data_IF_387870144898
#
_entry.id   IF_387870144898
#
_cell.length_a   1.000
_cell.length_b   1.000
_cell.length_c   1.000
_cell.angle_alpha   90.00
_cell.angle_beta   90.00
_cell.angle_gamma   90.00
#
_symmetry.space_group_name_H-M   'P 1'
#
loop_
_entity.id
_entity.type
_entity.pdbx_description
1 polymer ?
#
# COMPACT_ATOMS: atom_id res chain seq x y z
N UNK A 1 45.40 -52.10 32.55
CA UNK A 1 44.61 -52.44 31.28
C UNK A 1 43.04 -52.58 31.81
N UNK A 2 42.21 -52.43 30.39
CA UNK A 2 40.93 -51.55 30.74
C UNK A 2 40.60 -50.29 31.37
N UNK A 3 41.10 -49.10 30.14
CA UNK A 3 40.55 -48.70 28.97
C UNK A 3 39.03 -48.21 29.25
N UNK A 4 39.06 -46.65 29.21
CA UNK A 4 37.70 -46.08 29.45
C UNK A 4 37.61 -45.25 28.20
N UNK A 5 36.40 -45.38 27.89
CA UNK A 5 35.74 -44.61 26.12
C UNK A 5 34.51 -45.46 26.54
N UNK A 6 33.53 -43.94 25.91
CA UNK A 6 32.61 -43.19 26.24
C UNK A 6 31.24 -43.30 25.42
N UNK A 7 30.45 -42.29 25.82
CA UNK A 7 29.68 -41.43 25.02
C UNK A 7 28.81 -42.21 24.69
N UNK A 8 27.28 -42.01 25.26
CA UNK A 8 25.61 -42.54 24.62
C UNK A 8 25.26 -40.83 24.92
N UNK A 9 25.17 -40.11 23.37
CA UNK A 9 24.62 -38.92 23.05
C UNK A 9 23.40 -38.64 23.56
N UNK A 10 22.84 -37.64 23.86
CA UNK A 10 21.76 -36.74 24.29
C UNK A 10 21.37 -36.65 22.12
N UNK A 11 20.65 -37.61 21.60
CA UNK A 11 20.11 -37.38 20.38
C UNK A 11 18.37 -36.61 20.48
N UNK A 12 18.24 -35.85 19.72
CA UNK A 12 17.24 -34.53 20.03
C UNK A 12 16.14 -35.33 19.06
N UNK A 13 15.15 -35.03 20.04
CA UNK A 13 14.10 -35.27 19.63
C UNK A 13 13.19 -34.99 17.93
N UNK A 14 12.66 -36.08 17.15
CA UNK A 14 12.32 -35.93 15.93
C UNK A 14 11.27 -34.85 15.84
N UNK A 15 11.34 -33.78 15.74
CA UNK A 15 9.57 -33.35 15.37
C UNK A 15 9.30 -33.87 14.02
N UNK A 16 8.26 -34.50 14.29
CA UNK A 16 6.85 -34.90 13.58
C UNK A 16 6.44 -33.65 12.63
N UNK A 17 6.49 -33.58 11.48
CA UNK A 17 5.68 -32.45 11.02
C UNK A 17 4.47 -32.55 10.31
N UNK A 18 3.58 -31.84 11.41
CA UNK A 18 2.05 -31.93 11.07
C UNK A 18 1.51 -32.07 9.95
N UNK A 19 1.25 -31.73 8.76
CA UNK A 19 0.75 -31.97 7.57
C UNK A 19 -0.90 -30.87 7.90
N UNK A 20 -0.85 -29.49 7.44
CA UNK A 20 -1.74 -28.64 7.65
C UNK A 20 -2.89 -29.32 6.43
N UNK A 21 -3.96 -30.18 6.75
CA UNK A 21 -5.37 -30.33 6.53
C UNK A 21 -5.93 -29.37 6.22
N UNK A 22 -6.11 -28.45 5.68
CA UNK A 22 -7.52 -27.84 5.42
C UNK A 22 -8.95 -28.76 4.74
N UNK A 23 -9.62 -29.33 5.55
CA UNK A 23 -11.10 -29.77 5.34
C UNK A 23 -11.81 -28.86 5.84
N UNK A 24 -12.29 -28.13 4.83
CA UNK A 24 -13.65 -27.16 4.98
C UNK A 24 -14.41 -28.41 4.48
N UNK A 25 -14.99 -28.74 5.53
CA UNK A 25 -16.44 -29.86 5.23
C UNK A 25 -18.02 -28.73 5.61
N UNK A 26 -18.45 -29.21 4.08
CA UNK A 26 -19.78 -28.31 4.13
C UNK A 26 -20.43 -28.87 5.13
N UNK A 27 -20.70 -27.47 6.79
CA UNK A 27 -21.98 -27.43 7.40
C UNK A 27 -22.86 -27.68 6.38
N UNK A 28 -24.12 -28.79 6.72
CA UNK A 28 -25.03 -28.92 6.62
C UNK A 28 -26.21 -28.00 7.40
N UNK A 29 -26.50 -27.36 6.61
CA UNK A 29 -27.35 -26.44 7.09
C UNK A 29 -28.61 -26.98 7.87
N UNK A 30 -28.31 -26.85 9.50
CA UNK A 30 -29.46 -27.57 10.07
C UNK A 30 -30.70 -26.30 10.23
N UNK A 31 -32.15 -26.41 10.60
CA UNK A 31 -33.13 -26.11 10.36
C UNK A 31 -32.79 -24.74 11.39
N UNK A 32 -32.74 -22.84 10.95
CA UNK A 32 -32.06 -22.72 12.10
C UNK A 32 -33.49 -21.98 13.15
N UNK A 33 -33.16 -21.12 13.89
CA UNK A 33 -33.87 -20.95 14.82
C UNK A 33 -35.20 -19.92 14.27
N UNK A 34 -34.63 -19.08 13.40
CA UNK A 34 -35.34 -18.30 12.61
C UNK A 34 -36.36 -18.60 11.64
N UNK A 35 -36.12 -20.31 11.21
CA UNK A 35 -37.22 -20.60 10.30
C UNK A 35 -38.06 -21.15 11.28
N UNK A 36 -37.71 -21.59 12.57
CA UNK A 36 -39.01 -22.26 13.37
C UNK A 36 -39.69 -20.88 13.50
N UNK A 37 -39.35 -20.01 14.26
CA UNK A 37 -39.94 -18.56 14.79
C UNK A 37 -40.83 -18.47 13.47
N UNK A 38 -40.44 -18.32 12.20
CA UNK A 38 -41.25 -18.47 10.55
C UNK A 38 -42.35 -19.21 10.48
N UNK A 39 -42.04 -20.25 10.91
CA UNK A 39 -42.82 -21.84 10.56
C UNK A 39 -44.34 -20.91 11.69
N UNK A 40 -43.60 -21.10 12.80
CA UNK A 40 -44.96 -20.77 13.73
C UNK A 40 -45.68 -19.70 13.97
N UNK A 41 -45.02 -18.65 13.75
CA UNK A 41 -45.83 -17.51 13.36
C UNK A 41 -46.56 -17.85 11.46
N UNK A 42 -46.55 -18.17 10.83
CA UNK A 42 -47.05 -18.54 9.64
C UNK A 42 -48.34 -19.49 10.00
N UNK A 43 -48.02 -20.78 10.83
CA UNK A 43 -49.25 -21.82 11.38
C UNK A 43 -50.08 -21.00 12.47
N UNK A 44 -49.41 -19.88 13.05
CA UNK A 44 -50.12 -18.90 13.45
C UNK A 44 -51.12 -18.08 13.59
N UNK A 45 -50.74 -17.46 11.93
CA UNK A 45 -51.28 -16.56 11.37
C UNK A 45 -52.61 -17.31 10.40
N UNK A 46 -51.92 -18.35 10.00
CA UNK A 46 -52.90 -19.28 9.69
C UNK A 46 -54.19 -19.81 10.06
N UNK A 47 -53.74 -20.48 11.51
CA UNK A 47 -55.05 -20.42 12.29
C UNK A 47 -56.01 -19.34 13.08
N UNK A 48 -55.46 -18.51 13.12
CA UNK A 48 -56.19 -17.01 13.73
C UNK A 48 -57.25 -16.61 12.28
N UNK A 49 -56.58 -17.05 11.10
CA UNK A 49 -57.52 -16.53 10.08
C UNK A 49 -58.74 -17.75 10.00
N UNK A 50 -58.42 -18.96 10.09
CA UNK A 50 -58.97 -20.07 9.51
C UNK A 50 -60.49 -20.04 10.81
N UNK A 51 -59.92 -19.82 12.03
CA UNK A 51 -60.77 -19.14 12.87
C UNK A 51 -61.47 -18.30 13.37
N UNK A 52 -60.83 -16.99 12.33
CA UNK A 52 -62.23 -15.64 11.97
C UNK A 52 -63.03 -16.03 11.28
N UNK A 53 -62.67 -17.07 9.79
CA UNK A 53 -63.32 -17.57 9.54
C UNK A 53 -64.94 -18.31 9.61
N UNK A 54 -64.60 -19.10 10.86
CA UNK A 54 -65.45 -20.09 11.85
C UNK A 54 -66.15 -19.04 12.34
N UNK A 55 -65.72 -17.93 13.19
CA UNK A 55 -66.39 -17.28 14.01
C UNK A 55 -67.66 -16.39 13.47
N UNK A 56 -67.21 -15.92 12.17
CA UNK A 56 -67.28 -14.82 11.85
C UNK A 56 -68.90 -15.28 11.26
N UNK A 57 -70.42 -14.80 11.74
CA UNK A 57 -71.17 -15.22 11.08
C UNK A 57 -71.59 -15.06 9.65
N UNK A 58 -71.76 -15.78 9.27
CA UNK A 58 -71.96 -16.10 7.53
C UNK A 58 -73.46 -15.30 7.60
N UNK A 59 -72.90 -13.52 7.09
CA UNK A 59 -74.00 -12.47 7.12
C UNK A 59 -75.11 -13.11 6.43
N UNK A 60 -76.84 -13.27 6.72
CA UNK A 60 -77.77 -13.43 5.63
C UNK A 60 -77.30 -12.31 4.45
N UNK A 61 -77.26 -12.61 3.45
CA UNK A 61 -77.17 -11.85 2.15
C UNK A 61 -76.95 -12.83 1.21
N UNK A 62 -78.08 -13.13 0.26
CA UNK A 62 -78.15 -13.75 -1.14
C UNK A 62 -77.36 -12.71 -1.91
N UNK A 63 -76.37 -12.87 -1.94
CA UNK A 63 -75.20 -12.62 -2.94
C UNK A 63 -74.00 -13.67 -3.36
N UNK A 64 -74.39 -13.74 -4.38
CA UNK A 64 -72.71 -14.74 -4.38
C UNK A 64 -71.53 -14.38 -4.56
N UNK A 65 -70.59 -15.03 -4.12
CA UNK A 65 -69.28 -14.98 -3.73
C UNK A 65 -68.54 -14.24 -4.95
N UNK A 66 -68.68 -13.01 -5.51
CA UNK A 66 -68.31 -12.54 -6.57
C UNK A 66 -66.59 -13.41 -6.89
N UNK A 67 -65.68 -13.33 -7.45
CA UNK A 67 -64.64 -13.59 -8.34
C UNK A 67 -63.75 -12.87 -7.53
N UNK A 68 -63.92 -11.61 -7.34
CA UNK A 68 -63.46 -10.53 -6.71
C UNK A 68 -63.16 -11.03 -5.22
N UNK A 69 -63.76 -10.72 -4.23
CA UNK A 69 -64.06 -11.13 -3.28
C UNK A 69 -63.83 -12.42 -2.63
N UNK A 70 -63.46 -13.61 -3.40
CA UNK A 70 -62.61 -14.52 -3.03
C UNK A 70 -60.91 -14.38 -3.66
N UNK A 71 -61.00 -13.46 -4.43
CA UNK A 71 -59.20 -13.01 -4.50
C UNK A 71 -58.82 -11.72 -3.09
N UNK A 72 -59.79 -10.95 -2.89
CA UNK A 72 -59.47 -10.34 -1.84
C UNK A 72 -59.15 -11.13 -0.19
N UNK A 73 -60.33 -12.05 -0.17
CA UNK A 73 -60.04 -12.97 0.63
C UNK A 73 -58.51 -13.88 0.27
N UNK A 74 -58.12 -14.46 -0.60
CA UNK A 74 -57.25 -14.96 -0.66
C UNK A 74 -55.71 -14.18 -0.49
N UNK A 75 -55.76 -12.91 -0.97
CA UNK A 75 -54.85 -11.99 -0.63
C UNK A 75 -54.78 -11.37 0.68
N UNK A 76 -55.32 -11.19 1.43
CA UNK A 76 -55.35 -11.31 3.28
C UNK A 76 -54.71 -11.94 3.73
N UNK A 77 -55.17 -13.34 3.56
CA UNK A 77 -54.91 -14.72 3.82
C UNK A 77 -53.32 -14.98 3.67
N UNK A 78 -52.67 -14.64 2.46
CA UNK A 78 -51.29 -14.83 1.65
C UNK A 78 -50.44 -13.65 1.84
N UNK A 79 -50.69 -12.92 1.43
CA UNK A 79 -49.79 -11.23 2.12
C UNK A 79 -49.09 -11.22 3.21
N UNK A 80 -49.49 -11.57 4.30
CA UNK A 80 -48.71 -11.77 5.53
C UNK A 80 -47.99 -12.65 5.94
N UNK A 81 -48.02 -14.05 5.58
CA UNK A 81 -47.36 -15.24 5.66
C UNK A 81 -45.98 -14.56 4.25
N UNK A 82 -46.66 -14.20 3.15
CA UNK A 82 -45.75 -13.63 2.19
C UNK A 82 -44.24 -12.29 3.06
N UNK A 83 -45.11 -11.86 3.73
CA UNK A 83 -44.18 -10.84 4.55
C UNK A 83 -43.45 -11.14 5.68
N UNK A 84 -43.51 -12.01 6.37
CA UNK A 84 -43.01 -13.12 7.02
C UNK A 84 -41.71 -14.07 6.96
N UNK A 85 -42.21 -14.24 5.03
CA UNK A 85 -40.84 -15.50 5.09
C UNK A 85 -39.68 -14.27 4.56
N UNK A 86 -40.51 -12.76 3.41
CA UNK A 86 -39.00 -12.29 3.07
C UNK A 86 -38.66 -11.75 4.19
N UNK A 87 -39.09 -11.29 5.50
CA UNK A 87 -38.21 -10.72 6.81
C UNK A 87 -37.71 -11.89 7.08
N UNK A 88 -38.04 -12.94 6.99
CA UNK A 88 -37.04 -14.10 7.65
C UNK A 88 -36.18 -14.46 6.92
N UNK A 89 -35.53 -14.21 5.38
CA UNK A 89 -34.76 -14.34 4.37
C UNK A 89 -33.83 -13.42 4.64
N UNK A 90 -34.32 -11.80 5.05
CA UNK A 90 -33.30 -10.69 4.98
C UNK A 90 -32.82 -10.89 6.47
N UNK A 91 -33.36 -11.67 7.62
CA UNK A 91 -32.84 -11.88 8.75
C UNK A 91 -31.51 -12.54 8.46
N UNK A 92 -32.02 -13.98 7.76
CA UNK A 92 -30.35 -14.80 7.45
C UNK A 92 -29.39 -14.14 6.75
N UNK A 93 -29.27 -13.09 6.01
CA UNK A 93 -28.26 -12.82 5.03
C UNK A 93 -27.41 -11.49 6.22
N UNK A 94 -28.43 -10.85 6.73
CA UNK A 94 -27.91 -10.30 7.80
C UNK A 94 -27.14 -10.95 9.26
N UNK A 95 -27.56 -12.51 9.35
CA UNK A 95 -26.66 -12.78 10.31
C UNK A 95 -24.95 -13.35 9.59
N UNK A 96 -25.19 -13.52 8.54
CA UNK A 96 -23.86 -13.94 7.82
C UNK A 96 -22.80 -13.17 7.61
N UNK A 97 -23.21 -11.75 7.44
CA UNK A 97 -22.13 -11.01 8.08
C UNK A 97 -22.17 -10.27 9.20
N UNK A 98 -22.95 -10.92 10.28
CA UNK A 98 -22.27 -10.26 11.68
C UNK A 98 -21.33 -11.39 12.43
N UNK A 99 -21.52 -12.82 11.81
CA UNK A 99 -20.47 -13.91 12.01
C UNK A 99 -19.23 -13.70 11.36
N UNK A 100 -18.96 -12.97 10.87
CA UNK A 100 -17.79 -12.28 9.94
C UNK A 100 -17.35 -11.29 10.79
N UNK A 101 -18.11 -9.80 11.06
CA UNK A 101 -17.64 -8.89 11.93
C UNK A 101 -17.05 -9.27 13.20
N UNK A 102 -18.08 -10.21 13.72
CA UNK A 102 -17.08 -10.91 15.19
C UNK A 102 -15.90 -11.32 15.17
N UNK A 103 -15.63 -12.52 14.17
CA UNK A 103 -14.46 -13.63 13.99
C UNK A 103 -13.54 -12.27 13.54
N UNK A 104 -13.31 -11.38 12.99
CA UNK A 104 -12.77 -9.82 12.00
C UNK A 104 -12.17 -9.48 13.48
N UNK A 105 -13.58 -9.05 14.11
CA UNK A 105 -12.96 -7.98 15.64
C UNK A 105 -12.40 -8.77 16.04
N UNK A 106 -12.26 -10.03 16.80
CA UNK A 106 -11.84 -11.01 17.36
C UNK A 106 -10.01 -10.96 17.07
N UNK A 107 -9.55 -11.31 15.80
CA UNK A 107 -8.10 -11.55 15.23
C UNK A 107 -7.85 -10.10 14.91
N UNK A 108 -8.50 -9.18 15.00
CA UNK A 108 -7.67 -7.57 15.28
C UNK A 108 -7.38 -7.31 16.54
N UNK A 109 -7.98 -7.82 17.26
CA UNK A 109 -7.76 -7.65 19.14
C UNK A 109 -6.83 -8.68 19.45
N UNK A 110 -6.82 -9.88 19.27
CA UNK A 110 -5.65 -10.43 19.54
C UNK A 110 -3.84 -10.14 18.33
N UNK A 111 -4.10 -9.32 17.47
CA UNK A 111 -2.99 -8.84 17.02
C UNK A 111 -2.96 -7.93 17.43
N UNK A 112 -3.65 -6.99 18.01
CA UNK A 112 -3.98 -5.63 18.52
C UNK A 112 -2.57 -5.78 20.57
N UNK A 113 -3.36 -7.08 20.60
CA UNK A 113 -2.73 -7.78 21.99
C UNK A 113 -1.20 -8.22 21.54
N UNK A 114 -1.00 -9.14 20.69
CA UNK A 114 0.29 -9.13 19.76
C UNK A 114 1.21 -8.24 19.54
N UNK A 115 0.57 -7.01 18.73
CA UNK A 115 1.41 -6.27 19.23
C UNK A 115 1.92 -5.30 20.41
N UNK A 116 1.19 -4.96 21.05
CA UNK A 116 1.50 -4.51 22.59
C UNK A 116 2.40 -5.09 23.15
N UNK A 117 2.09 -6.36 23.02
CA UNK A 117 3.21 -7.50 24.32
C UNK A 117 4.34 -7.57 23.07
N UNK A 118 4.43 -7.28 22.27
CA UNK A 118 5.73 -7.61 21.29
C UNK A 118 6.62 -5.91 21.61
N UNK A 119 6.18 -4.55 21.63
CA UNK A 119 6.42 -3.68 21.83
C UNK A 119 6.96 -3.49 23.37
N UNK A 120 6.11 -4.17 24.45
CA UNK A 120 6.76 -4.64 25.73
C UNK A 120 7.55 -5.24 25.83
N UNK A 121 7.88 -6.70 25.33
CA UNK A 121 9.14 -7.51 25.08
C UNK A 121 10.12 -6.61 24.61
N UNK A 122 9.86 -6.17 23.67
CA UNK A 122 11.11 -5.10 22.44
C UNK A 122 11.44 -4.27 23.73
N UNK A 123 10.51 -3.38 24.36
CA UNK A 123 10.74 -2.02 25.51
C UNK A 123 11.90 -2.96 27.23
N UNK A 124 12.01 -4.29 26.77
CA UNK A 124 12.45 -4.97 28.12
C UNK A 124 13.86 -5.79 27.88
N UNK A 125 14.47 -5.41 26.64
CA UNK A 125 15.63 -5.42 26.43
C UNK A 125 16.30 -4.23 26.50
N UNK A 126 17.38 -4.75 26.84
CA UNK A 126 19.06 -3.50 27.00
C UNK A 126 18.67 -2.21 26.48
N UNK A 127 18.25 -2.13 25.25
CA UNK A 127 18.52 -1.13 24.41
C UNK A 127 17.62 0.37 24.12
N UNK A 128 16.50 0.22 25.22
CA UNK A 128 15.55 1.65 25.33
C UNK A 128 16.73 2.61 26.32
N UNK A 129 16.86 1.51 27.27
CA UNK A 129 18.09 2.51 27.93
C UNK A 129 19.36 2.64 27.74
N UNK A 130 19.74 1.98 26.42
CA UNK A 130 21.40 2.57 26.00
C UNK A 130 21.05 3.81 24.76
N UNK A 131 20.24 3.34 24.21
CA UNK A 131 19.77 4.74 23.65
C UNK A 131 19.27 5.94 24.21
N UNK A 132 18.35 5.94 25.42
CA UNK A 132 18.20 6.75 26.07
C UNK A 132 19.62 7.59 27.05
N UNK A 133 20.37 6.41 27.69
CA UNK A 133 21.90 7.47 27.70
C UNK A 133 22.49 7.46 26.59
N UNK A 134 22.81 7.28 25.29
CA UNK A 134 23.56 7.95 24.03
C UNK A 134 22.98 9.31 23.62
N UNK A 135 21.38 9.37 23.84
CA UNK A 135 20.98 10.83 23.36
C UNK A 135 21.11 11.29 24.50
N UNK A 136 21.33 11.44 26.28
CA UNK A 136 22.07 11.87 26.80
C UNK A 136 22.94 12.81 26.93
N UNK A 137 24.18 11.70 26.64
CA UNK A 137 25.08 11.71 26.01
C UNK A 137 25.48 12.45 24.93
N UNK A 138 24.98 12.76 23.81
CA UNK A 138 24.68 14.04 23.03
C UNK A 138 24.76 15.24 23.29
N UNK A 139 23.60 15.17 24.07
CA UNK A 139 23.16 16.37 24.87
C UNK A 139 23.99 16.97 25.44
N UNK A 140 24.66 16.29 26.56
CA UNK A 140 25.75 16.92 27.34
C UNK A 140 27.28 17.36 26.09
N UNK A 141 27.28 16.42 25.48
CA UNK A 141 28.78 17.12 24.41
C UNK A 141 28.03 18.62 23.43
N UNK A 142 26.77 18.49 23.43
CA UNK A 142 26.31 19.62 22.87
C UNK A 142 26.35 21.00 23.31
N UNK A 143 26.59 20.83 24.91
CA UNK A 143 26.29 22.49 25.97
C UNK A 143 27.68 22.25 25.89
N UNK A 144 28.28 21.33 26.02
CA UNK A 144 30.06 21.36 26.29
C UNK A 144 30.78 22.22 24.97
N UNK A 145 30.11 22.08 23.88
CA UNK A 145 30.35 22.75 22.62
C UNK A 145 30.13 24.24 22.75
N UNK A 146 29.21 24.44 23.11
CA UNK A 146 28.15 25.65 23.50
C UNK A 146 29.21 26.76 24.39
N UNK A 147 29.71 25.76 25.72
CA UNK A 147 30.05 26.57 26.82
C UNK A 147 31.58 27.26 26.13
N UNK A 148 32.33 26.05 25.23
CA UNK A 148 33.71 26.29 24.94
C UNK A 148 33.52 27.08 24.09
N UNK A 149 32.17 27.54 22.85
CA UNK A 149 32.23 28.23 21.82
C UNK A 149 32.28 29.81 22.45
N UNK A 150 31.30 30.06 23.41
CA UNK A 150 31.14 31.18 24.05
C UNK A 150 32.34 31.59 24.94
N UNK A 151 33.16 30.81 25.59
CA UNK A 151 34.51 31.10 25.84
C UNK A 151 35.17 32.10 25.30
N UNK A 152 35.54 31.75 23.99
CA UNK A 152 36.26 31.87 22.78
C UNK A 152 36.00 33.48 21.93
N UNK A 153 34.80 34.03 21.90
CA UNK A 153 34.24 35.25 21.41
C UNK A 153 34.29 36.07 22.54
N UNK A 154 34.92 36.45 23.63
CA UNK A 154 34.95 37.47 24.50
C UNK A 154 36.90 37.94 24.78
N UNK A 155 37.31 38.10 24.07
CA UNK A 155 39.08 38.98 24.14
C UNK A 155 39.20 39.59 22.89
N UNK A 156 39.12 41.25 23.24
CA UNK A 156 39.96 42.20 22.96
C UNK A 156 40.40 42.47 21.40
N UNK A 157 39.68 43.79 21.52
CA UNK A 157 40.11 44.89 20.78
C UNK A 157 41.58 45.24 21.35
N UNK A 158 42.40 45.69 19.97
CA UNK A 158 42.69 47.54 20.17
C UNK A 158 43.17 48.29 19.20
N UNK A 159 42.56 49.44 19.57
CA UNK A 159 42.88 50.60 18.65
C UNK A 159 44.47 50.96 18.73
N UNK A 160 44.73 51.46 17.65
CA UNK A 160 46.08 52.32 17.08
C UNK A 160 45.67 52.89 15.96
N UNK A 161 45.80 54.27 15.68
CA UNK A 161 46.20 54.76 14.04
C UNK A 161 47.65 54.94 13.70
N UNK A 162 48.46 55.84 13.16
CA UNK A 162 47.79 56.82 12.27
C UNK A 162 48.23 56.97 10.62
N UNK A 163 47.32 57.80 10.17
CA UNK A 163 47.91 59.00 9.12
C UNK A 163 48.05 57.92 7.04
N UNK A 164 47.78 58.60 6.08
CA UNK A 164 47.42 59.64 5.63
C UNK A 164 46.95 60.22 4.30
N UNK A 165 46.32 61.29 4.07
CA UNK A 165 45.72 61.91 2.91
C UNK A 165 44.61 61.92 2.05
N UNK A 166 44.04 62.63 1.91
CA UNK A 166 42.97 63.31 1.01
C UNK A 166 43.19 63.24 -0.23
N UNK A 167 41.85 63.09 -1.24
CA UNK A 167 41.37 63.95 -2.32
C UNK A 167 40.05 63.40 -2.86
N UNK A 168 38.82 64.16 -2.83
CA UNK A 168 37.46 64.45 -3.85
C UNK A 168 37.81 65.74 -4.51
N UNK A 169 36.55 65.46 -5.65
CA UNK A 169 35.84 64.89 -6.31
C UNK A 169 35.84 64.48 -7.22
N UNK A 170 34.49 63.94 -7.87
CA UNK A 170 33.42 63.19 -8.86
C UNK A 170 33.21 64.07 -10.05
N UNK A 171 32.68 63.60 -11.06
CA UNK A 171 31.70 63.51 -11.67
C UNK A 171 31.29 61.69 -12.61
N UNK A 172 30.16 60.98 -12.88
CA UNK A 172 30.03 60.13 -12.86
C UNK A 172 29.64 59.46 -14.76
N UNK A 173 29.10 58.96 -15.04
CA UNK A 173 28.49 57.64 -14.60
C UNK A 173 28.84 56.08 -16.12
N UNK A 174 28.85 55.22 -15.26
CA UNK A 174 28.86 53.79 -16.17
C UNK A 174 28.28 52.49 -15.41
N UNK A 175 27.23 52.05 -15.54
CA UNK A 175 25.95 51.39 -14.98
C UNK A 175 27.25 49.64 -15.45
N UNK A 176 28.17 49.27 -14.45
CA UNK A 176 28.47 47.80 -13.91
C UNK A 176 27.75 47.27 -13.04
N UNK A 177 26.68 46.82 -13.40
CA UNK A 177 25.97 45.65 -12.60
C UNK A 177 27.09 44.82 -12.56
N UNK A 178 27.19 44.51 -10.94
CA UNK A 178 28.29 43.64 -10.22
C UNK A 178 27.27 42.18 -10.78
N UNK A 179 28.19 41.25 -11.10
CA UNK A 179 27.46 40.12 -11.71
C UNK A 179 27.70 39.69 -10.25
N UNK A 180 26.72 38.80 -9.98
CA UNK A 180 26.09 38.34 -8.85
C UNK A 180 26.51 37.33 -9.38
N UNK A 181 28.10 36.76 -8.31
CA UNK A 181 29.03 35.19 -7.92
C UNK A 181 27.74 34.22 -7.32
N UNK A 182 26.63 34.01 -8.07
CA UNK A 182 25.85 33.12 -7.43
C UNK A 182 26.61 31.81 -7.52
N UNK A 183 27.17 31.58 -6.80
CA UNK A 183 27.97 30.00 -6.00
C UNK A 183 27.56 29.20 -6.80
N UNK A 184 28.13 27.93 -7.63
CA UNK A 184 28.03 27.16 -8.44
C UNK A 184 26.62 26.49 -7.05
N UNK A 185 25.32 26.71 -7.69
CA UNK A 185 24.11 25.99 -6.70
C UNK A 185 25.14 24.91 -6.30
N UNK A 186 25.03 23.82 -4.79
CA UNK A 186 25.45 23.04 -4.09
C UNK A 186 25.16 21.65 -4.70
N UNK A 187 23.81 21.47 -5.91
CA UNK A 187 23.78 20.67 -6.58
C UNK A 187 24.69 20.06 -7.75
N UNK A 188 25.77 20.90 -7.89
CA UNK A 188 26.91 21.07 -9.60
C UNK A 188 28.01 20.30 -8.83
N UNK A 189 27.60 20.27 -7.24
CA UNK A 189 29.18 19.28 -6.39
C UNK A 189 28.61 18.31 -5.61
N UNK A 190 27.44 17.58 -6.28
CA UNK A 190 27.01 16.28 -6.12
C UNK A 190 27.64 15.08 -6.92
N UNK A 191 28.67 13.94 -6.82
CA UNK A 191 28.63 13.15 -7.60
C UNK A 191 27.41 12.99 -8.72
N UNK A 192 27.61 12.87 -10.03
CA UNK A 192 26.39 12.06 -10.78
C UNK A 192 26.07 10.73 -10.47
N UNK A 193 25.11 10.43 -10.19
CA UNK A 193 24.28 9.17 -9.71
C UNK A 193 24.62 8.26 -10.74
N UNK A 194 25.07 7.20 -10.05
CA UNK A 194 25.81 5.78 -10.48
C UNK A 194 24.78 5.35 -10.81
N UNK A 195 24.42 4.31 -12.52
CA UNK A 195 23.55 3.73 -12.98
C UNK A 195 23.50 2.66 -12.14
N UNK A 196 23.95 2.03 -11.42
CA UNK A 196 23.68 0.78 -10.95
C UNK A 196 23.35 1.50 -9.39
N UNK A 197 23.58 2.21 -8.82
CA UNK A 197 22.51 2.93 -7.59
C UNK A 197 20.93 3.54 -7.89
N UNK A 198 21.01 3.91 -9.52
CA UNK A 198 19.82 3.97 -9.66
C UNK A 198 18.54 3.09 -10.01
N UNK A 199 19.46 2.24 -10.66
CA UNK A 199 17.96 0.46 -10.76
C UNK A 199 18.07 -0.04 -9.00
N UNK A 200 19.33 -0.14 -8.21
CA UNK A 200 18.55 -0.55 -7.27
C UNK A 200 18.11 0.43 -6.80
N UNK A 201 17.64 1.75 -6.62
CA UNK A 201 16.67 2.44 -5.89
C UNK A 201 15.61 2.31 -6.80
N UNK A 202 14.99 2.05 -7.73
CA UNK A 202 13.90 1.91 -8.61
C UNK A 202 13.16 0.08 -7.80
N UNK A 203 14.31 -0.66 -7.64
CA UNK A 203 13.76 -1.85 -7.12
C UNK A 203 12.99 -1.32 -5.21
N UNK A 204 13.79 -0.81 -4.97
CA UNK A 204 13.28 -0.43 -3.32
C UNK A 204 14.19 -1.37 -2.50
N UNK A 205 14.62 -1.26 -1.35
CA UNK A 205 14.61 -2.12 -0.28
C UNK A 205 13.51 -3.38 -0.09
N UNK A 206 14.35 -4.56 -0.11
CA UNK A 206 13.49 -5.74 -0.06
C UNK A 206 13.53 -5.99 1.38
N UNK A 207 13.91 -5.82 2.31
CA UNK A 207 14.05 -5.82 3.92
C UNK A 207 14.59 -4.81 4.90
N UNK A 208 14.35 -4.69 5.88
CA UNK A 208 14.88 -3.43 6.64
C UNK A 208 16.46 -3.66 6.88
N UNK A 209 17.05 -5.18 6.72
CA UNK A 209 18.38 -5.57 6.65
C UNK A 209 19.53 -5.09 5.32
N UNK A 210 18.63 -4.39 3.81
CA UNK A 210 19.14 -4.05 2.82
C UNK A 210 19.81 -2.47 3.14
N UNK A 211 21.05 -2.32 3.65
CA UNK A 211 21.72 -1.63 3.64
C UNK A 211 21.66 -0.97 2.80
N UNK A 212 22.84 -1.49 1.33
CA UNK A 212 22.86 -1.49 0.55
C UNK A 212 22.06 -0.62 -0.47
N UNK A 213 21.01 -1.20 -0.57
CA UNK A 213 19.26 -0.82 -0.77
C UNK A 213 18.99 0.45 -0.67
N UNK A 214 19.08 0.71 0.84
CA UNK A 214 18.75 2.42 1.67
C UNK A 214 19.98 3.13 1.13
N UNK A 215 21.30 2.80 1.17
CA UNK A 215 22.27 3.32 0.79
C UNK A 215 21.97 4.33 -1.25
N UNK A 216 21.53 3.13 -1.81
CA UNK A 216 21.52 3.64 -3.38
C UNK A 216 20.27 4.47 -2.84
N UNK A 217 19.29 4.49 -2.57
CA UNK A 217 17.73 4.77 -2.38
C UNK A 217 18.67 6.44 -1.52
N UNK A 218 19.05 6.37 -0.74
CA UNK A 218 20.04 7.46 -0.47
C UNK A 218 20.41 8.36 -1.27
N UNK A 219 21.33 8.14 -2.22
CA UNK A 219 21.96 8.86 -3.07
C UNK A 219 20.63 9.04 -4.38
N UNK A 220 19.72 8.52 -4.48
CA UNK A 220 19.13 8.63 -5.37
C UNK A 220 18.41 9.85 -5.14
N UNK A 221 17.44 9.72 -4.02
CA UNK A 221 17.01 10.90 -3.24
C UNK A 221 17.30 12.50 -3.66
N UNK A 222 18.99 12.26 -3.29
CA UNK A 222 19.52 13.41 -3.78
C UNK A 222 19.93 14.05 -5.20
N UNK A 223 19.46 12.99 -6.04
CA UNK A 223 19.38 13.74 -7.26
C UNK A 223 18.05 13.55 -7.66
N UNK A 224 17.33 14.78 -8.15
CA UNK A 224 16.38 16.01 -7.74
C UNK A 224 15.41 15.27 -9.23
N UNK A 225 16.11 14.74 -10.21
CA UNK A 225 15.34 13.76 -11.14
C UNK A 225 14.73 12.59 -10.76
N UNK A 226 15.58 11.76 -9.63
CA UNK A 226 15.34 10.59 -9.91
C UNK A 226 14.41 10.15 -8.92
N UNK A 227 14.85 11.65 -7.65
CA UNK A 227 13.59 11.62 -6.47
C UNK A 227 12.46 11.63 -7.02
N UNK A 228 12.08 12.39 -8.50
CA UNK A 228 11.15 12.66 -8.76
C UNK A 228 10.07 11.38 -8.80
N UNK A 229 11.01 10.69 -9.76
CA UNK A 229 10.49 8.81 -10.12
C UNK A 229 10.34 8.20 -8.93
N UNK A 230 11.12 8.23 -7.56
CA UNK A 230 10.94 7.31 -7.03
C UNK A 230 9.88 7.69 -6.05
N UNK A 231 9.61 8.77 -5.92
CA UNK A 231 8.15 9.35 -4.60
C UNK A 231 6.88 8.88 -5.26
N UNK A 232 7.11 9.22 -7.10
CA UNK A 232 5.59 8.75 -7.80
C UNK A 232 5.43 7.82 -7.99
N UNK A 233 6.72 6.34 -7.81
CA UNK A 233 6.48 5.04 -7.87
C UNK A 233 6.39 4.81 -6.57
N UNK A 234 6.84 5.08 -5.31
CA UNK A 234 6.46 4.73 -4.14
C UNK A 234 4.71 4.78 -3.98
N UNK A 235 3.96 6.08 -4.44
CA UNK A 235 2.84 6.83 -4.25
C UNK A 235 1.80 5.29 -5.02
N UNK A 236 2.22 5.12 -6.27
CA UNK A 236 1.76 4.42 -7.01
C UNK A 236 2.01 2.64 -6.49
N UNK A 237 2.84 2.31 -6.14
CA UNK A 237 3.13 0.88 -5.51
C UNK A 237 2.04 0.76 -4.02
N UNK A 238 1.67 1.62 -3.35
CA UNK A 238 1.83 2.22 -2.12
C UNK A 238 -0.06 2.02 -2.28
N UNK A 239 -0.09 2.53 -3.05
CA UNK A 239 -1.96 2.60 -3.92
C UNK A 239 -2.47 0.94 -4.61
N UNK A 240 -1.32 0.57 -5.22
CA UNK A 240 -1.71 -1.07 -5.56
C UNK A 240 -1.47 -1.87 -4.74
N UNK A 241 -0.27 -1.76 -3.60
CA UNK A 241 -0.71 -3.13 -2.22
C UNK A 241 -1.90 -2.79 -1.56
N UNK A 242 -3.03 -1.70 -1.84
CA UNK A 242 -4.62 -1.48 -0.81
C UNK A 242 -5.55 -2.45 -1.86
N UNK A 243 -5.18 -2.73 -2.66
CA UNK A 243 -6.20 -3.64 -3.88
C UNK A 243 -5.20 -4.85 -4.05
N UNK A 244 -4.19 -5.33 -2.73
CA UNK A 244 -3.43 -6.59 -2.47
C UNK A 244 -2.76 -7.15 -4.24
N UNK A 245 -1.92 -6.41 -4.71
CA UNK A 245 -1.52 -5.88 -5.79
C UNK A 245 0.14 -5.80 -5.66
N UNK A 246 0.94 -6.81 -5.33
CA UNK A 246 2.17 -6.60 -5.18
C UNK A 246 3.22 -7.29 -6.27
N UNK A 247 4.38 -5.98 -6.26
CA UNK A 247 4.78 -6.14 -8.04
C UNK A 247 5.83 -7.48 -7.92
N UNK A 248 6.34 -8.10 -6.75
CA UNK A 248 6.79 -9.16 -6.63
C UNK A 248 5.93 -10.53 -7.18
N UNK A 249 4.91 -10.62 -7.23
CA UNK A 249 3.95 -11.75 -7.67
C UNK A 249 3.70 -11.37 -9.08
N UNK A 250 4.04 -10.61 -9.32
CA UNK A 250 3.61 -10.68 -11.06
C UNK A 250 4.68 -11.17 -11.59
N UNK A 251 4.69 -12.01 -12.88
CA UNK A 251 5.48 -12.94 -14.22
C UNK A 251 5.73 -12.04 -15.10
N UNK A 252 6.14 -10.68 -15.45
CA UNK A 252 6.48 -10.33 -16.80
C UNK A 252 7.35 -10.90 -18.02
N UNK A 253 6.87 -11.29 -18.86
CA UNK A 253 7.36 -11.84 -20.05
C UNK A 253 8.41 -10.21 -20.36
N UNK A 254 9.53 -10.78 -20.32
CA UNK A 254 10.48 -10.39 -20.78
C UNK A 254 10.64 -9.51 -22.45
N UNK A 255 10.29 -8.74 -22.61
CA UNK A 255 10.88 -7.62 -23.73
C UNK A 255 12.51 -7.61 -24.39
N UNK A 256 12.44 -7.76 -25.50
CA UNK A 256 13.93 -7.63 -25.42
C UNK A 256 14.16 -6.07 -25.36
N UNK A 257 15.81 -5.24 -25.02
CA UNK A 257 16.25 -3.98 -25.01
C UNK A 257 15.99 -3.47 -26.01
N UNK A 258 15.94 -4.32 -26.95
CA UNK A 258 15.37 -3.12 -28.28
C UNK A 258 14.18 -2.53 -28.43
N UNK A 259 13.44 -3.23 -27.95
CA UNK A 259 12.00 -2.67 -27.57
C UNK A 259 11.85 -1.23 -26.89
N UNK A 260 12.82 -1.91 -25.69
CA UNK A 260 12.98 -0.50 -24.53
C UNK A 260 13.45 0.73 -25.20
N UNK A 261 14.17 0.73 -26.14
CA UNK A 261 15.46 1.56 -26.85
C UNK A 261 14.26 2.31 -27.97
N UNK A 262 13.29 1.46 -28.37
CA UNK A 262 12.74 1.81 -29.62
C UNK A 262 10.91 3.18 -28.73
N UNK A 263 11.02 2.71 -27.06
CA UNK A 263 9.85 3.29 -26.52
C UNK A 263 10.84 4.61 -25.93
N UNK A 264 11.99 4.35 -25.59
CA UNK A 264 12.69 5.31 -25.27
C UNK A 264 12.73 6.68 -26.31
N UNK A 265 12.92 5.98 -27.86
CA UNK A 265 12.95 6.60 -29.08
C UNK A 265 11.62 7.47 -29.44
N UNK A 266 10.14 7.31 -28.73
CA UNK A 266 9.01 7.96 -29.24
C UNK A 266 7.97 6.92 -29.90
N UNK A 267 8.71 5.42 -29.93
CA UNK A 267 8.11 4.66 -30.83
C UNK A 267 6.43 3.90 -30.25
N UNK A 268 5.44 4.05 -30.39
CA UNK A 268 4.40 3.95 -30.11
C UNK A 268 3.46 2.96 -30.96
N UNK A 269 2.32 2.02 -29.80
CA UNK A 269 1.22 0.76 -30.50
C UNK A 269 2.19 -0.29 -30.80
N UNK A 270 1.65 -0.95 -31.78
CA UNK A 270 2.48 -2.62 -31.99
C UNK A 270 3.79 -2.82 -31.86
N UNK A 271 4.47 -2.06 -32.46
CA UNK A 271 5.76 -2.37 -32.24
C UNK A 271 6.49 -2.48 -30.56
N UNK A 272 6.02 -1.61 -29.88
CA UNK A 272 6.53 -1.47 -28.22
C UNK A 272 5.31 -2.58 -27.72
N UNK A 273 4.62 -3.03 -28.01
CA UNK A 273 3.39 -4.04 -27.66
C UNK A 273 3.71 -5.06 -26.66
N UNK A 274 4.99 -5.20 -26.87
CA UNK A 274 5.70 -6.61 -25.52
C UNK A 274 5.89 -5.76 -24.90
N UNK A 275 6.03 -4.49 -24.53
CA UNK A 275 7.00 -4.16 -23.10
C UNK A 275 5.56 -3.96 -21.97
N UNK A 276 4.58 -4.01 -22.19
CA UNK A 276 3.31 -4.53 -21.64
C UNK A 276 3.53 -6.01 -20.85
N UNK A 277 4.47 -6.70 -21.00
CA UNK A 277 4.66 -7.85 -20.28
C UNK A 277 3.87 -8.47 -19.35
N UNK A 278 2.72 -7.51 -18.26
CA UNK A 278 2.30 -8.06 -17.57
C UNK A 278 0.86 -8.61 -17.85
N UNK A 279 0.94 -9.98 -17.80
CA UNK A 279 -0.35 -10.76 -18.56
C UNK A 279 -1.58 -11.05 -17.50
N UNK A 280 -1.71 -10.99 -16.39
CA UNK A 280 -2.31 -11.29 -15.20
C UNK A 280 -3.17 -10.84 -14.97
N UNK A 281 -4.78 -11.37 -15.28
CA UNK A 281 -6.01 -11.06 -15.50
C UNK A 281 -6.66 -10.33 -14.42
N UNK A 282 -6.22 -10.97 -12.92
CA UNK A 282 -6.66 -10.89 -11.78
C UNK A 282 -6.77 -8.95 -11.50
N UNK A 283 -4.85 -8.74 -11.69
CA UNK A 283 -4.45 -7.27 -11.44
C UNK A 283 -4.97 -6.49 -12.31
N UNK A 284 -4.74 -7.08 -14.13
CA UNK A 284 -5.22 -5.92 -14.51
C UNK A 284 -6.68 -5.25 -14.52
N UNK A 285 -7.56 -6.31 -14.52
CA UNK A 285 -8.56 -6.27 -14.39
C UNK A 285 -9.01 -5.43 -12.49
N UNK A 286 -8.63 -5.74 -11.63
CA UNK A 286 -8.17 -4.78 -10.29
C UNK A 286 -7.56 -3.06 -10.93
N UNK A 287 -6.75 -2.74 -11.38
CA UNK A 287 -5.84 -1.89 -11.87
C UNK A 287 -6.87 -1.28 -12.79
N UNK A 288 -7.52 -1.70 -13.41
CA UNK A 288 -8.40 -1.09 -14.69
C UNK A 288 -9.57 -0.49 -13.71
N UNK A 289 -10.27 -1.59 -12.86
CA UNK A 289 -11.27 -0.93 -11.99
C UNK A 289 -11.16 0.15 -11.23
N UNK A 290 -9.92 0.09 -10.58
CA UNK A 290 -9.26 1.32 -9.47
C UNK A 290 -8.86 2.55 -10.24
N UNK A 291 -8.25 2.59 -11.61
CA UNK A 291 -8.18 3.83 -12.45
C UNK A 291 -9.65 4.03 -12.97
N UNK A 292 -10.60 3.11 -13.46
CA UNK A 292 -12.16 4.06 -13.62
C UNK A 292 -12.55 4.52 -12.06
N UNK A 293 -12.77 4.21 -11.21
CA UNK A 293 -13.10 4.29 -9.70
C UNK A 293 -12.91 5.39 -8.91
N UNK A 294 -11.39 5.68 -8.34
CA UNK A 294 -10.59 6.53 -7.84
C UNK A 294 -9.68 7.73 -8.86
N UNK A 295 -10.18 8.69 -8.63
CA UNK A 295 -9.55 9.99 -9.17
C UNK A 295 -8.25 10.13 -8.59
N UNK A 296 -8.24 9.65 -7.63
CA UNK A 296 -6.76 10.00 -7.11
C UNK A 296 -6.04 8.84 -7.12
N UNK A 297 -6.03 7.89 -7.86
CA UNK A 297 -5.21 6.43 -8.40
C UNK A 297 -5.04 6.57 -9.42
N UNK A 298 -6.03 7.41 -10.29
CA UNK A 298 -5.74 7.80 -11.72
C UNK A 298 -4.83 9.14 -11.71
N UNK A 299 -4.88 9.87 -10.96
CA UNK A 299 -4.21 10.70 -11.04
C UNK A 299 -2.25 10.67 -11.32
N UNK A 300 -2.45 10.27 -9.79
CA UNK A 300 -1.00 9.43 -9.27
C UNK A 300 -0.43 8.54 -10.37
N UNK A 301 -1.33 7.46 -10.81
CA UNK A 301 -0.71 6.46 -12.39
C UNK A 301 -0.90 7.34 -13.55
N UNK A 302 -1.37 8.53 -14.25
CA UNK A 302 -0.73 9.49 -15.09
C UNK A 302 0.22 9.70 -14.74
N UNK A 303 0.31 10.72 -13.81
CA UNK A 303 1.72 11.36 -12.95
C UNK A 303 2.96 10.79 -13.13
N UNK A 304 2.65 9.02 -12.64
CA UNK A 304 4.02 8.10 -12.55
C UNK A 304 4.40 7.75 -13.67
N UNK A 305 3.18 7.06 -14.58
CA UNK A 305 3.72 7.04 -16.36
C UNK A 305 4.81 8.23 -17.32
N UNK A 306 3.79 9.17 -16.57
CA UNK A 306 4.60 10.45 -17.62
C UNK A 306 6.24 10.91 -16.89
N UNK A 307 6.17 10.58 -15.76
CA UNK A 307 7.45 10.45 -15.04
C UNK A 307 8.31 9.76 -15.32
N UNK A 308 8.38 8.19 -15.45
CA UNK A 308 8.86 7.07 -15.79
C UNK A 308 9.57 7.77 -17.06
N UNK A 309 8.40 7.80 -18.03
CA UNK A 309 8.84 7.74 -19.46
C UNK A 309 9.66 9.08 -19.78
N UNK A 310 9.67 10.35 -19.27
CA UNK A 310 10.92 11.34 -18.81
C UNK A 310 11.94 11.23 -18.43
N UNK A 311 12.47 10.09 -17.07
CA UNK A 311 13.55 9.34 -16.62
C UNK A 311 13.87 8.43 -17.48
N UNK A 312 13.20 7.63 -18.17
CA UNK A 312 13.56 6.56 -18.89
C UNK A 312 14.14 6.90 -20.60
N UNK A 313 13.90 7.98 -21.26
CA UNK A 313 14.72 8.52 -21.94
C UNK A 313 15.93 8.84 -21.83
N UNK A 314 15.94 9.99 -20.68
CA UNK A 314 17.40 10.27 -20.08
C UNK A 314 18.30 8.91 -19.74
N UNK A 315 17.92 8.19 -19.12
CA UNK A 315 18.66 7.02 -18.84
C UNK A 315 18.66 6.47 -20.01
N UNK A 316 18.19 5.87 -21.13
CA UNK A 316 18.76 4.88 -21.96
C UNK A 316 19.89 5.60 -23.19
N UNK A 317 20.21 6.76 -23.55
CA UNK A 317 21.31 7.56 -23.49
C UNK A 317 22.72 7.23 -22.83
N UNK A 318 22.92 6.78 -21.76
CA UNK A 318 23.64 6.26 -20.95
C UNK A 318 23.68 4.22 -20.32
N UNK A 319 22.52 3.91 -20.53
CA UNK A 319 22.54 2.61 -20.55
C UNK A 319 23.01 1.90 -21.15
N UNK A 320 23.70 0.81 -20.93
CA UNK A 320 23.78 -0.69 -21.37
C UNK A 320 22.16 -1.48 -21.51
N UNK A 321 22.83 -2.24 -22.88
CA UNK A 321 21.79 -3.35 -22.69
C UNK A 321 21.40 -4.29 -21.33
N UNK A 322 22.76 -4.49 -20.79
CA UNK A 322 22.79 -5.15 -19.24
C UNK A 322 22.11 -4.01 -18.28
N UNK A 323 22.29 -3.28 -18.06
CA UNK A 323 21.24 -1.82 -17.23
C UNK A 323 20.10 -1.96 -17.77
N UNK A 324 19.63 -2.01 -19.29
CA UNK A 324 18.04 -1.75 -19.48
C UNK A 324 17.49 -3.05 -18.91
N UNK A 325 18.14 -4.64 -19.15
CA UNK A 325 17.81 -5.86 -18.76
C UNK A 325 17.35 -5.68 -17.00
N UNK A 326 18.23 -4.81 -15.89
CA UNK A 326 18.52 -4.88 -14.83
C UNK A 326 16.90 -3.93 -14.62
N UNK A 327 17.16 -3.05 -14.68
CA UNK A 327 16.09 -2.16 -15.03
C UNK A 327 14.69 -2.50 -15.19
N UNK A 328 14.70 -2.80 -16.09
CA UNK A 328 13.28 -3.79 -16.46
C UNK A 328 12.51 -4.86 -15.69
N UNK A 329 13.46 -5.48 -14.81
CA UNK A 329 13.23 -6.16 -13.39
C UNK A 329 12.58 -5.76 -11.75
N UNK A 330 13.01 -4.14 -12.30
CA UNK A 330 12.27 -3.79 -10.68
C UNK A 330 11.03 -3.40 -10.91
N UNK A 331 10.48 -3.39 -9.36
CA UNK A 331 9.51 -3.31 -9.38
C UNK A 331 8.70 -1.86 -9.25
N UNK A 332 9.66 -1.09 -10.09
CA UNK A 332 9.15 0.61 -10.78
C UNK A 332 8.64 -0.10 -11.91
N UNK A 333 10.18 -0.57 -12.91
CA UNK A 333 9.46 -1.02 -14.18
C UNK A 333 8.10 -1.71 -14.12
N UNK A 334 8.16 -2.82 -13.43
CA UNK A 334 6.76 -3.33 -13.07
C UNK A 334 5.47 -3.20 -12.97
N UNK A 335 5.31 -1.99 -12.22
CA UNK A 335 4.59 -1.04 -11.98
C UNK A 335 3.78 -0.13 -13.61
N UNK A 336 5.40 -0.17 -14.26
CA UNK A 336 4.75 0.61 -15.43
C UNK A 336 4.83 -0.25 -16.45
N UNK A 337 5.11 -1.47 -16.15
CA UNK A 337 4.14 -2.36 -16.97
C UNK A 337 2.72 -2.64 -16.85
N UNK A 338 2.47 -2.39 -15.76
CA UNK A 338 0.67 -2.94 -15.54
C UNK A 338 0.02 -1.63 -15.64
N UNK A 339 0.22 -0.96 -14.98
CA UNK A 339 -0.54 0.57 -15.17
C UNK A 339 -0.18 1.30 -17.37
N UNK A 340 1.28 0.94 -17.66
CA UNK A 340 1.06 1.48 -19.06
C UNK A 340 0.14 0.29 -19.98
N UNK A 341 0.12 -1.03 -19.74
CA UNK A 341 -1.40 -1.66 -20.51
C UNK A 341 -2.72 -1.40 -19.90
N UNK A 342 -3.14 -1.04 -18.55
CA UNK A 342 -4.17 -0.62 -18.48
C UNK A 342 -4.39 0.92 -18.50
N UNK A 343 -4.01 1.69 -19.04
CA UNK A 343 -3.64 2.95 -19.92
C UNK A 343 -3.58 2.91 -20.97
N UNK A 344 -3.29 2.12 -21.62
CA UNK A 344 -3.57 1.71 -23.27
C UNK A 344 -2.29 2.49 -23.80
N UNK A 345 -0.96 2.42 -22.87
CA UNK A 345 0.35 3.03 -23.91
C UNK A 345 0.57 2.55 -24.92
N UNK A 346 0.87 1.32 -25.11
CA UNK A 346 1.36 0.05 -25.77
C UNK A 346 0.18 -0.40 -26.81
N UNK A 347 -0.82 -0.22 -27.14
CA UNK A 347 -1.90 -0.68 -27.82
C UNK A 347 -2.03 0.25 -29.28
#
# INVERSE_FOLDING_TARGET
MADQRPDEEDAPAQARPTPLGIYDRPQTEGITNIEIIAIALSVFWLLASGLFFLLMPSGDGNAEPGSMSFVMVMLSVFMPVGMIWVAATAARSSRVMREESQRLQTAIDAIRHAYIAQNHAAGAGSDAASITRKLDEIAAAARKTETVLATFTSRREPEGAPQNARVAPAPQPVDDQPVLALGTPSEDIAPPLATADFIRALNFPETSEDEAGFSALRRALRDRPAAQLIQAAQDVLTLLSQDGIYMDDLQPDRARTEVWRQFARGVRGRPVASLGGIRDRSSLALTAGRMKQDPIFRDAAHHFLRRFDKTFVAFEDGASDADISALAETRTARAFMLLGRVAGTFD
#
